data_IF_699598448664
#
_entry.id   IF_699598448664
#
_cell.length_a   1.000
_cell.length_b   1.000
_cell.length_c   1.000
_cell.angle_alpha   90.00
_cell.angle_beta   90.00
_cell.angle_gamma   90.00
#
_symmetry.space_group_name_H-M   'P 1'
#
loop_
_entity.id
_entity.type
_entity.pdbx_description
1 polymer ?
#
# COMPACT_ATOMS: atom_id res chain seq x y z
N UNK A 1 -1.41 18.95 -16.40
CA UNK A 1 -2.35 19.53 -16.91
C UNK A 1 -2.23 20.46 -17.80
N UNK A 2 -2.45 20.97 -18.84
CA UNK A 2 -2.65 21.97 -20.34
C UNK A 2 -3.55 22.03 -20.38
N UNK A 3 -4.06 23.35 -20.93
CA UNK A 3 -4.96 23.97 -21.32
C UNK A 3 -4.73 24.22 -22.60
N UNK A 4 -5.32 24.71 -23.69
CA UNK A 4 -4.85 25.01 -25.00
C UNK A 4 -5.64 26.96 -24.96
N UNK A 5 -5.27 27.76 -24.93
CA UNK A 5 -5.74 28.94 -24.58
C UNK A 5 -5.43 30.17 -26.03
N UNK A 6 -5.95 31.13 -26.13
CA UNK A 6 -5.52 31.93 -27.10
C UNK A 6 -4.19 32.04 -27.36
N UNK A 7 -2.99 31.97 -26.15
CA UNK A 7 -2.17 32.32 -25.79
C UNK A 7 -0.98 31.37 -26.31
N UNK A 8 -1.60 30.05 -25.96
CA UNK A 8 -0.59 29.31 -26.07
C UNK A 8 -0.81 27.93 -24.88
N UNK A 9 -0.01 27.16 -24.82
CA UNK A 9 -0.30 25.91 -23.28
C UNK A 9 -0.31 26.96 -22.32
N UNK A 10 -1.35 26.75 -21.82
CA UNK A 10 -1.51 27.37 -19.64
C UNK A 10 -1.42 25.78 -19.02
N UNK A 11 -1.01 26.11 -17.87
CA UNK A 11 -0.94 24.93 -16.97
C UNK A 11 -1.74 25.32 -15.93
N UNK A 12 -3.36 24.25 -15.91
CA UNK A 12 -4.15 24.29 -15.29
C UNK A 12 -3.74 24.61 -13.63
N UNK A 13 -4.41 24.90 -13.31
CA UNK A 13 -4.64 24.26 -11.63
C UNK A 13 -5.48 23.30 -10.69
N UNK A 14 -5.03 22.40 -10.44
CA UNK A 14 -5.35 21.11 -10.54
C UNK A 14 -5.94 20.46 -9.03
N UNK A 15 -7.27 20.05 -8.53
CA UNK A 15 -7.35 18.90 -7.44
C UNK A 15 -7.23 18.02 -8.00
N UNK A 16 -6.00 17.31 -7.89
CA UNK A 16 -6.04 15.45 -8.32
C UNK A 16 -6.49 14.18 -6.73
N UNK A 17 -7.66 13.60 -7.23
CA UNK A 17 -8.01 12.51 -6.70
C UNK A 17 -7.26 11.51 -6.76
N UNK A 18 -7.24 11.29 -7.77
CA UNK A 18 -6.01 10.22 -8.70
C UNK A 18 -4.66 9.89 -8.36
N UNK A 19 -4.29 10.53 -7.06
CA UNK A 19 -2.63 10.50 -7.17
C UNK A 19 -1.69 9.82 -7.74
N UNK A 20 -2.29 10.93 -8.94
CA UNK A 20 -1.13 10.91 -10.61
C UNK A 20 -1.51 9.49 -10.95
N UNK A 21 -2.63 9.18 -11.49
CA UNK A 21 -3.03 8.04 -12.00
C UNK A 21 -2.89 6.58 -11.75
N UNK A 22 -2.48 6.78 -10.12
CA UNK A 22 -2.65 5.72 -9.44
C UNK A 22 -3.85 5.05 -8.91
N UNK A 23 -4.72 5.57 -8.50
CA UNK A 23 -5.88 4.91 -8.96
C UNK A 23 -6.99 5.80 -9.45
N UNK A 24 -8.60 5.00 -9.27
CA UNK A 24 -9.90 5.62 -9.88
C UNK A 24 -9.76 6.85 -8.81
N UNK A 25 -10.30 8.27 -9.74
CA UNK A 25 -10.99 9.29 -9.04
C UNK A 25 -11.15 10.25 -10.25
N UNK A 26 -11.49 11.68 -9.40
CA UNK A 26 -11.53 12.61 -9.80
C UNK A 26 -10.56 13.48 -9.94
N UNK A 27 -10.44 14.78 -11.20
CA UNK A 27 -9.43 15.57 -11.31
C UNK A 27 -10.74 16.50 -11.46
N UNK A 28 -10.52 17.83 -10.97
CA UNK A 28 -10.52 18.80 -10.67
C UNK A 28 -9.78 19.95 -11.58
N UNK A 29 -10.35 20.50 -12.48
CA UNK A 29 -9.17 21.52 -13.19
C UNK A 29 -10.17 22.43 -12.98
N UNK A 30 -9.65 23.53 -12.86
CA UNK A 30 -9.83 24.87 -13.03
C UNK A 30 -9.49 25.96 -14.61
N UNK A 31 -10.55 26.16 -14.62
CA UNK A 31 -10.42 26.47 -16.27
C UNK A 31 -10.14 28.08 -16.16
N UNK A 32 -8.97 28.38 -16.88
CA UNK A 32 -9.12 29.83 -16.99
C UNK A 32 -9.94 30.67 -17.80
N UNK A 33 -10.31 31.92 -17.89
CA UNK A 33 -11.24 32.98 -18.46
C UNK A 33 -10.80 33.07 -20.11
N UNK A 34 -9.69 32.93 -20.26
CA UNK A 34 -9.12 32.82 -22.00
C UNK A 34 -8.88 31.43 -22.97
N UNK A 35 -10.03 30.95 -22.35
CA UNK A 35 -10.05 29.66 -23.55
C UNK A 35 -11.01 29.67 -24.65
N UNK A 36 -10.66 29.11 -25.52
CA UNK A 36 -11.52 29.33 -27.22
C UNK A 36 -12.58 28.17 -26.45
N UNK A 37 -13.65 28.98 -26.39
CA UNK A 37 -15.24 27.87 -25.97
C UNK A 37 -15.68 27.11 -27.62
N UNK A 38 -15.19 27.06 -28.40
CA UNK A 38 -16.06 26.70 -29.33
C UNK A 38 -14.62 24.77 -29.89
N UNK A 39 -13.27 25.09 -28.84
CA UNK A 39 -12.70 23.97 -29.23
C UNK A 39 -11.20 24.10 -27.50
N UNK A 40 -11.93 23.66 -26.76
CA UNK A 40 -10.82 23.23 -25.96
C UNK A 40 -10.24 22.18 -25.39
N UNK A 41 -8.67 22.16 -25.84
CA UNK A 41 -7.62 21.21 -25.95
C UNK A 41 -7.58 21.04 -25.04
N UNK A 42 -7.31 19.38 -23.99
CA UNK A 42 -6.75 19.44 -22.91
C UNK A 42 -5.51 18.49 -22.95
N UNK A 43 -4.54 18.71 -22.77
CA UNK A 43 -3.12 18.01 -22.73
C UNK A 43 -2.72 17.21 -21.21
N UNK A 44 -3.04 16.40 -21.19
CA UNK A 44 -2.82 15.53 -19.65
C UNK A 44 -0.64 15.24 -20.04
N UNK A 45 0.04 15.72 -19.88
CA UNK A 45 1.38 15.09 -19.63
C UNK A 45 1.85 14.21 -18.28
N UNK A 46 2.05 12.66 -18.44
CA UNK A 46 2.47 12.07 -17.38
C UNK A 46 4.24 12.18 -17.26
N UNK A 47 4.91 12.54 -16.35
CA UNK A 47 5.89 12.09 -16.15
C UNK A 47 6.66 11.33 -14.92
N UNK A 48 7.00 10.28 -15.81
CA UNK A 48 7.30 8.63 -14.68
C UNK A 48 8.40 9.13 -15.06
N UNK A 49 9.51 8.69 -13.92
CA UNK A 49 11.18 8.22 -13.49
C UNK A 49 11.55 6.51 -13.75
N UNK A 50 9.91 5.56 -13.88
CA UNK A 50 10.09 4.51 -14.08
C UNK A 50 8.87 4.14 -15.29
N UNK A 51 9.97 3.64 -16.11
CA UNK A 51 8.81 3.05 -17.29
C UNK A 51 7.67 1.94 -16.89
N UNK A 52 8.38 0.88 -16.16
CA UNK A 52 7.99 -0.42 -15.71
C UNK A 52 6.59 0.25 -14.74
N UNK A 53 6.18 1.02 -14.21
CA UNK A 53 4.60 1.76 -13.34
C UNK A 53 4.34 2.83 -13.93
N UNK A 54 4.13 2.61 -15.30
CA UNK A 54 2.93 3.45 -16.16
C UNK A 54 1.94 3.09 -15.82
N UNK A 55 0.93 4.01 -15.60
CA UNK A 55 -0.57 4.04 -15.28
C UNK A 55 -0.91 3.50 -15.85
N UNK A 56 -2.32 2.53 -16.21
CA UNK A 56 -3.14 1.95 -17.19
C UNK A 56 -4.59 2.52 -17.10
N UNK A 57 -4.56 3.68 -17.94
CA UNK A 57 -5.65 4.42 -17.99
C UNK A 57 -6.66 3.50 -18.63
N UNK A 58 -8.05 2.97 -18.05
CA UNK A 58 -8.45 1.92 -18.89
C UNK A 58 -9.98 3.18 -19.79
N UNK A 59 -10.03 4.55 -18.96
CA UNK A 59 -11.15 5.31 -19.33
C UNK A 59 -10.88 6.46 -18.56
N UNK A 60 -11.24 7.85 -19.67
CA UNK A 60 -11.21 8.86 -19.07
C UNK A 60 -12.24 9.55 -19.84
N UNK A 61 -13.21 10.63 -18.44
CA UNK A 61 -14.35 10.92 -19.55
C UNK A 61 -14.58 12.60 -18.66
N UNK A 62 -14.91 13.22 -19.40
CA UNK A 62 -15.29 14.93 -18.96
C UNK A 62 -16.73 14.74 -17.87
N UNK A 63 -17.50 15.72 -17.33
CA UNK A 63 -18.54 15.87 -16.82
C UNK A 63 -19.37 14.36 -16.20
N UNK A 64 -18.55 13.85 -15.91
CA UNK A 64 -18.72 12.62 -14.80
C UNK A 64 -19.46 13.23 -13.37
N UNK A 65 -21.15 12.63 -12.90
CA UNK A 65 -21.57 13.26 -11.79
C UNK A 65 -21.80 11.81 -11.38
N UNK A 66 -21.85 11.84 -9.77
CA UNK A 66 -22.35 10.31 -8.98
C UNK A 66 -23.57 10.77 -8.68
N UNK A 67 -24.62 9.36 -9.13
CA UNK A 67 -25.58 9.04 -8.99
C UNK A 67 -25.98 8.61 -7.66
N UNK A 68 -26.95 9.11 -6.84
CA UNK A 68 -27.11 8.96 -5.46
C UNK A 68 -28.95 8.14 -5.82
N UNK A 69 -28.91 6.72 -5.17
CA UNK A 69 -30.33 6.41 -4.98
C UNK A 69 -31.08 7.06 -4.30
N UNK A 70 -31.85 7.57 -4.65
CA UNK A 70 -33.10 8.22 -3.89
C UNK A 70 -34.34 7.35 -3.94
N UNK A 71 -35.13 7.36 -2.62
CA UNK A 71 -36.42 6.67 -2.90
C UNK A 71 -36.95 7.32 -2.12
N UNK A 72 -38.32 7.76 -2.87
CA UNK A 72 -39.29 8.22 -2.22
C UNK A 72 -40.67 6.90 -1.59
N UNK A 73 -40.10 5.74 -2.74
CA UNK A 73 -41.60 4.72 -2.05
C UNK A 73 -40.93 3.50 -1.80
N UNK A 74 -39.84 3.47 -0.68
CA UNK A 74 -39.13 2.20 -0.12
C UNK A 74 -39.23 0.84 -0.30
N UNK A 75 -39.73 0.72 -1.26
CA UNK A 75 -39.89 -0.98 -2.13
C UNK A 75 -38.74 -1.38 -2.26
N UNK A 76 -37.83 -0.81 -3.47
CA UNK A 76 -36.53 -0.83 -3.68
C UNK A 76 -35.33 -0.06 -3.08
N UNK A 77 -35.28 0.18 -1.83
CA UNK A 77 -34.68 0.64 -1.07
C UNK A 77 -33.83 -0.25 -0.23
N UNK A 78 -32.48 0.04 -0.15
CA UNK A 78 -31.62 -1.26 0.02
C UNK A 78 -31.52 -2.56 -1.09
N UNK A 79 -31.93 -2.69 -2.33
CA UNK A 79 -32.10 -3.82 -2.94
C UNK A 79 -30.62 -3.48 -3.78
N UNK A 80 -30.27 -4.98 -3.86
CA UNK A 80 -28.92 -4.86 -4.79
C UNK A 80 -29.44 -4.86 -6.19
N UNK A 81 -28.79 -4.35 -7.13
CA UNK A 81 -29.06 -4.28 -8.20
C UNK A 81 -28.23 -3.96 -9.08
N UNK A 82 -28.07 -4.24 -10.67
CA UNK A 82 -27.35 -3.53 -12.00
C UNK A 82 -28.16 -2.27 -12.79
N UNK A 83 -27.39 -1.43 -12.96
CA UNK A 83 -27.65 -0.76 -14.06
C UNK A 83 -26.77 -0.94 -15.56
N UNK A 84 -27.72 -1.00 -16.35
CA UNK A 84 -27.08 -1.39 -17.59
C UNK A 84 -26.13 -0.27 -18.15
N UNK A 85 -25.37 -0.82 -19.21
CA UNK A 85 -24.40 0.33 -19.67
C UNK A 85 -25.26 0.56 -20.94
N UNK A 86 -25.08 2.20 -20.96
CA UNK A 86 -26.05 3.14 -22.30
C UNK A 86 -27.14 3.43 -22.04
N UNK A 87 -27.48 3.11 -20.66
CA UNK A 87 -28.92 3.77 -19.92
C UNK A 87 -29.25 5.45 -20.32
N UNK A 88 -29.87 5.89 -20.81
CA UNK A 88 -29.99 7.75 -21.36
C UNK A 88 -31.17 8.61 -19.88
N UNK A 89 -30.43 9.08 -19.18
CA UNK A 89 -31.35 9.53 -18.50
C UNK A 89 -31.28 11.15 -18.70
N UNK A 90 -31.91 12.21 -18.39
CA UNK A 90 -33.02 13.30 -18.84
C UNK A 90 -32.95 13.95 -17.28
N UNK A 91 -31.76 14.82 -17.11
CA UNK A 91 -31.96 15.75 -16.07
C UNK A 91 -32.79 17.26 -16.76
N UNK A 92 -33.53 17.37 -15.64
CA UNK A 92 -33.54 18.96 -15.81
C UNK A 92 -33.32 19.70 -14.68
N UNK A 93 -32.26 20.64 -15.15
CA UNK A 93 -31.69 22.08 -14.08
C UNK A 93 -31.86 23.15 -14.66
N UNK A 94 -32.74 24.35 -13.53
CA UNK A 94 -32.60 25.39 -14.23
C UNK A 94 -32.97 25.59 -15.75
N UNK A 95 -34.08 24.97 -16.01
CA UNK A 95 -34.72 24.72 -17.18
C UNK A 95 -33.57 24.40 -18.75
N UNK A 96 -32.35 24.23 -18.24
CA UNK A 96 -31.58 23.20 -19.20
C UNK A 96 -31.56 21.77 -19.28
N UNK A 97 -31.97 20.78 -20.18
CA UNK A 97 -32.31 19.69 -20.29
C UNK A 97 -30.98 19.14 -20.34
N UNK A 98 -30.27 18.18 -19.36
CA UNK A 98 -28.98 17.80 -19.67
C UNK A 98 -29.41 16.01 -19.67
N UNK A 99 -28.74 15.63 -20.81
CA UNK A 99 -28.36 14.18 -20.78
C UNK A 99 -27.10 13.55 -20.19
N UNK A 100 -27.41 12.38 -19.58
CA UNK A 100 -26.55 11.57 -18.71
C UNK A 100 -26.79 10.15 -19.22
N UNK A 101 -25.53 9.29 -19.53
CA UNK A 101 -25.25 8.30 -20.03
C UNK A 101 -24.43 7.09 -18.84
N UNK A 102 -24.74 6.31 -18.94
CA UNK A 102 -24.55 5.33 -18.04
C UNK A 102 -23.59 4.88 -19.00
N UNK A 103 -21.71 5.01 -18.79
CA UNK A 103 -20.76 4.52 -19.75
C UNK A 103 -20.69 3.27 -19.74
N UNK A 104 -20.22 2.20 -18.57
CA UNK A 104 -20.47 1.18 -17.77
C UNK A 104 -21.49 0.57 -17.26
N UNK A 105 -21.67 -0.79 -17.12
CA UNK A 105 -22.40 -1.83 -16.19
C UNK A 105 -22.06 -0.76 -14.69
N UNK A 106 -22.94 -0.70 -14.21
CA UNK A 106 -23.04 -0.17 -12.53
C UNK A 106 -23.50 -1.23 -11.83
N UNK A 107 -22.60 -1.86 -10.86
CA UNK A 107 -22.78 -2.70 -10.15
C UNK A 107 -23.08 -1.76 -8.40
N UNK A 108 -24.22 -1.56 -8.25
CA UNK A 108 -24.25 -0.73 -7.14
C UNK A 108 -25.14 -0.92 -6.36
N UNK A 109 -25.56 -0.40 -5.15
CA UNK A 109 -26.36 -1.12 -4.70
C UNK A 109 -26.26 -2.52 -3.67
N UNK A 110 -26.22 -2.63 -2.14
CA UNK A 110 -26.51 -3.36 -1.11
C UNK A 110 -27.39 -3.66 -0.72
N UNK A 111 -27.51 -4.82 0.13
CA UNK A 111 -29.45 -4.64 0.61
C UNK A 111 -28.89 -4.33 2.04
N UNK A 112 -30.17 -3.80 2.70
CA UNK A 112 -30.13 -2.83 3.80
C UNK A 112 -28.95 -3.86 4.69
N UNK A 113 -28.25 -2.60 5.52
CA UNK A 113 -27.17 -3.39 6.86
C UNK A 113 -27.98 -3.39 7.65
N UNK A 114 -27.45 -4.80 8.67
CA UNK A 114 -27.94 -4.90 9.24
C UNK A 114 -27.83 -4.43 10.72
N UNK A 115 -28.45 -4.14 11.76
CA UNK A 115 -28.26 -3.28 12.84
C UNK A 115 -26.92 -3.56 12.88
N UNK A 116 -26.64 -4.42 13.39
CA UNK A 116 -25.20 -5.14 14.12
C UNK A 116 -24.17 -4.91 12.80
N UNK A 117 -24.02 -5.32 11.30
CA UNK A 117 -22.99 -4.48 10.92
C UNK A 117 -22.61 -3.12 11.03
N UNK A 118 -23.84 -2.23 10.65
CA UNK A 118 -23.47 -1.14 11.07
C UNK A 118 -23.16 -0.15 12.16
N UNK A 119 -23.25 -1.02 12.93
CA UNK A 119 -22.74 -0.79 14.86
C UNK A 119 -21.31 -1.37 14.37
N UNK A 120 -20.79 -1.96 13.71
CA UNK A 120 -19.49 -2.59 13.64
C UNK A 120 -18.69 -1.51 12.55
N UNK A 121 -19.29 -0.99 11.67
CA UNK A 121 -19.46 -0.37 10.42
C UNK A 121 -18.53 1.12 11.50
N UNK A 122 -20.05 1.49 12.10
CA UNK A 122 -19.55 2.88 12.76
C UNK A 122 -18.86 2.76 14.04
N UNK A 123 -18.48 1.70 14.50
CA UNK A 123 -17.06 1.62 15.42
C UNK A 123 -16.29 1.31 14.72
N UNK A 124 -16.00 0.89 13.44
CA UNK A 124 -14.50 0.92 12.77
C UNK A 124 -14.21 2.27 12.03
N UNK A 125 -15.14 3.12 11.61
CA UNK A 125 -15.10 4.42 11.25
C UNK A 125 -14.43 5.67 12.44
N UNK A 126 -14.94 5.64 13.52
CA UNK A 126 -15.10 5.93 14.94
C UNK A 126 -13.66 5.73 15.32
N UNK A 127 -13.12 4.77 15.21
CA UNK A 127 -11.43 4.30 15.81
C UNK A 127 -10.48 4.28 14.47
N UNK A 128 -10.85 4.71 13.31
CA UNK A 128 -10.27 5.06 12.35
C UNK A 128 -9.77 6.75 12.14
N UNK A 129 -9.00 6.59 13.07
CA UNK A 129 -8.29 7.90 13.20
C UNK A 129 -7.58 8.64 11.96
N UNK A 130 -8.16 9.75 11.75
CA UNK A 130 -7.46 10.56 10.43
C UNK A 130 -6.49 11.46 10.34
N UNK A 131 -5.79 11.19 12.00
CA UNK A 131 -4.28 11.79 12.55
C UNK A 131 -3.43 10.23 12.89
N UNK A 132 -2.68 10.49 12.61
CA UNK A 132 -1.65 9.54 12.84
C UNK A 132 -0.93 9.89 14.20
N UNK A 133 -1.34 9.65 15.35
CA UNK A 133 -0.91 9.41 17.27
C UNK A 133 0.04 8.34 17.37
N UNK A 134 -0.03 7.35 16.77
CA UNK A 134 0.93 6.09 17.42
C UNK A 134 1.22 5.27 16.09
N UNK A 135 2.15 4.56 16.75
CA UNK A 135 2.89 3.68 15.34
C UNK A 135 1.59 2.72 14.54
N UNK A 136 0.93 2.52 14.76
CA UNK A 136 0.12 1.58 14.50
C UNK A 136 -0.41 2.66 13.16
N UNK A 137 -1.22 4.14 13.65
CA UNK A 137 -1.59 4.88 12.74
C UNK A 137 -0.88 4.96 11.57
N UNK A 138 0.49 5.00 11.98
CA UNK A 138 1.43 5.60 10.90
C UNK A 138 1.59 4.49 9.76
N UNK A 139 1.88 2.99 10.61
CA UNK A 139 1.15 1.94 9.47
C UNK A 139 0.21 1.95 8.59
N UNK A 140 -0.71 1.95 9.09
CA UNK A 140 -2.27 1.41 8.66
C UNK A 140 -2.47 3.13 7.35
N UNK A 141 -1.59 4.33 7.42
CA UNK A 141 -2.24 5.37 6.95
C UNK A 141 -1.17 5.17 5.51
N UNK A 142 0.57 4.53 6.18
CA UNK A 142 0.87 4.22 5.32
C UNK A 142 0.57 3.20 4.09
N UNK A 143 0.19 1.88 4.52
CA UNK A 143 -0.33 1.20 3.85
C UNK A 143 -1.45 1.29 3.00
N UNK A 144 -2.42 1.90 3.26
CA UNK A 144 -3.52 2.74 2.69
C UNK A 144 -3.24 4.00 1.29
N UNK A 145 -1.98 4.31 1.53
CA UNK A 145 -1.05 4.97 0.47
C UNK A 145 -1.80 4.59 -1.10
N UNK A 146 -2.20 5.50 -2.15
CA UNK A 146 -2.36 5.06 -3.14
C UNK A 146 -1.12 4.53 -4.10
N UNK A 147 -0.97 3.67 -4.98
CA UNK A 147 0.04 3.47 -5.64
C UNK A 147 0.94 2.75 -5.26
N UNK A 148 1.00 2.76 -3.67
CA UNK A 148 2.43 2.21 -3.24
C UNK A 148 1.91 0.52 -2.35
N UNK A 149 2.50 -0.37 -3.29
CA UNK A 149 2.34 -1.80 -2.57
C UNK A 149 3.44 -1.88 -1.46
N UNK A 150 3.30 -2.05 0.01
CA UNK A 150 3.81 -2.41 1.21
C UNK A 150 4.69 -3.66 0.82
N UNK A 151 5.60 -4.43 1.04
CA UNK A 151 5.90 -5.43 1.30
C UNK A 151 6.39 -5.43 3.32
N UNK A 152 7.13 -5.20 3.69
CA UNK A 152 7.82 -4.53 5.17
C UNK A 152 7.70 -2.63 5.38
N UNK A 153 7.05 -2.73 6.29
CA UNK A 153 6.84 -1.23 7.04
C UNK A 153 7.45 -1.27 8.58
N UNK A 154 8.43 -0.43 9.05
CA UNK A 154 8.66 -0.02 10.29
C UNK A 154 8.53 1.42 10.40
N UNK A 155 7.97 1.85 12.09
CA UNK A 155 7.83 3.04 12.32
C UNK A 155 8.73 3.32 13.74
N UNK A 156 9.27 3.95 13.96
CA UNK A 156 9.97 4.53 14.90
C UNK A 156 10.51 6.04 15.18
N UNK A 157 10.74 6.36 16.44
CA UNK A 157 11.09 7.58 16.90
C UNK A 157 12.43 7.67 17.59
N UNK A 158 13.76 8.40 16.97
CA UNK A 158 14.77 8.35 17.81
C UNK A 158 15.14 9.79 18.34
N UNK A 159 14.18 10.80 18.10
CA UNK A 159 14.26 12.19 18.01
C UNK A 159 13.19 12.90 19.27
N UNK A 160 12.27 13.15 20.24
CA UNK A 160 11.52 13.92 20.20
C UNK A 160 10.95 14.85 18.97
N UNK A 161 9.61 14.88 18.51
CA UNK A 161 9.23 15.47 17.60
C UNK A 161 9.50 14.60 16.01
N UNK A 162 10.15 13.89 15.90
CA UNK A 162 10.32 13.13 14.78
C UNK A 162 10.34 12.27 14.26
N UNK A 163 9.41 11.33 13.44
CA UNK A 163 9.06 9.97 13.09
C UNK A 163 9.69 9.24 11.82
N UNK A 164 10.30 8.48 12.24
CA UNK A 164 10.84 7.84 11.38
C UNK A 164 9.88 6.56 10.39
N UNK A 165 9.41 6.64 9.19
CA UNK A 165 8.73 5.72 8.57
C UNK A 165 9.38 4.93 7.48
N UNK A 166 9.87 3.70 7.89
CA UNK A 166 10.89 3.00 7.23
C UNK A 166 9.99 1.96 6.27
N UNK A 167 10.21 2.30 4.76
CA UNK A 167 9.05 1.41 3.95
C UNK A 167 10.34 0.60 2.85
N UNK A 168 9.66 -1.15 2.63
CA UNK A 168 10.01 -1.83 1.89
C UNK A 168 8.95 -1.92 0.48
N UNK A 169 8.66 -1.42 -0.38
CA UNK A 169 8.26 -1.64 -1.58
C UNK A 169 7.86 -3.53 -1.97
N UNK A 170 7.24 -3.57 -2.50
CA UNK A 170 6.47 -4.98 -3.01
C UNK A 170 7.68 -5.19 -4.07
N UNK A 171 7.70 -4.59 -5.00
CA UNK A 171 8.26 -4.42 -6.20
C UNK A 171 9.37 -3.39 -6.54
N UNK A 172 10.47 -3.56 -7.05
CA UNK A 172 11.50 -2.84 -7.33
C UNK A 172 11.56 -1.66 -6.42
N UNK A 173 12.39 -0.22 -6.52
CA UNK A 173 12.97 0.67 -6.01
C UNK A 173 11.48 1.61 -6.01
N UNK A 174 11.67 2.63 -4.68
CA UNK A 174 11.21 4.01 -4.70
C UNK A 174 11.28 5.00 -5.24
N UNK A 175 10.07 4.96 -6.44
CA UNK A 175 10.10 5.76 -7.78
C UNK A 175 9.70 7.17 -6.81
N UNK A 176 10.57 7.84 -7.23
CA UNK A 176 10.16 9.51 -6.45
C UNK A 176 8.35 10.08 -6.37
N UNK A 177 7.83 9.29 -7.01
CA UNK A 177 6.52 9.50 -7.12
C UNK A 177 5.81 9.10 -5.93
N UNK A 178 6.14 7.56 -5.75
CA UNK A 178 4.80 7.16 -4.66
C UNK A 178 5.80 7.84 -3.61
N UNK A 179 6.71 7.83 -3.16
CA UNK A 179 7.81 8.90 -2.32
C UNK A 179 6.94 10.16 -1.79
N UNK A 180 6.12 10.45 -2.83
CA UNK A 180 5.77 11.88 -3.17
C UNK A 180 4.53 12.00 -2.06
N UNK A 181 3.60 10.62 -2.84
CA UNK A 181 2.39 10.05 -2.58
C UNK A 181 2.11 10.00 -1.18
N UNK A 182 2.98 9.16 -0.49
CA UNK A 182 3.51 8.57 0.82
C UNK A 182 3.80 9.70 1.87
N UNK A 183 4.59 10.82 0.95
CA UNK A 183 4.76 11.99 1.73
C UNK A 183 3.69 12.90 2.26
N UNK A 184 2.67 13.05 0.79
CA UNK A 184 1.60 13.62 1.38
C UNK A 184 0.75 13.33 2.40
N UNK A 185 -0.09 11.99 2.21
CA UNK A 185 -0.65 11.66 2.94
C UNK A 185 -0.27 11.49 4.39
N UNK A 186 1.03 11.18 4.57
CA UNK A 186 1.46 10.96 6.00
C UNK A 186 1.23 12.62 6.48
N UNK A 187 1.51 13.56 5.59
CA UNK A 187 2.03 15.06 6.25
C UNK A 187 0.82 15.32 6.21
N UNK A 188 -0.34 15.26 5.92
CA UNK A 188 -2.18 15.10 5.91
C UNK A 188 -2.12 14.89 7.54
N UNK A 189 -1.93 13.79 7.85
CA UNK A 189 -2.11 12.61 8.93
C UNK A 189 -1.54 13.09 9.98
N UNK A 190 -0.42 13.50 10.03
CA UNK A 190 0.62 13.98 11.55
C UNK A 190 0.24 15.04 12.10
N UNK A 191 0.46 14.52 13.85
CA UNK A 191 0.83 15.68 14.62
C UNK A 191 1.07 17.20 14.12
N UNK A 192 0.70 18.35 14.53
CA UNK A 192 1.24 19.55 14.06
C UNK A 192 2.70 19.74 14.78
N UNK A 193 3.87 19.98 14.48
CA UNK A 193 5.08 20.07 15.40
C UNK A 193 6.10 18.81 15.12
N UNK A 194 5.20 17.77 14.24
CA UNK A 194 6.20 16.78 13.79
C UNK A 194 6.73 16.65 13.15
N UNK A 195 7.89 15.90 12.80
CA UNK A 195 8.94 15.92 11.37
C UNK A 195 8.38 14.12 10.81
N UNK A 196 9.02 14.07 9.58
CA UNK A 196 8.59 13.03 9.29
C UNK A 196 10.09 12.48 8.22
N UNK A 197 10.37 12.12 8.14
CA UNK A 197 11.32 10.92 7.35
C UNK A 197 10.75 10.23 6.77
N UNK A 198 10.97 10.04 5.34
CA UNK A 198 10.90 8.34 5.04
C UNK A 198 11.96 7.99 4.01
N UNK A 199 12.35 6.95 4.68
CA UNK A 199 13.16 6.03 4.75
C UNK A 199 13.17 4.70 4.01
N UNK A 200 14.67 4.28 3.35
CA UNK A 200 14.38 2.97 3.04
C UNK A 200 15.45 1.65 3.63
N UNK A 201 15.00 0.50 4.07
CA UNK A 201 15.97 -0.42 4.87
C UNK A 201 17.04 -0.61 4.34
N UNK A 202 17.73 -0.63 5.28
CA UNK A 202 19.60 -0.89 5.41
C UNK A 202 19.31 -2.90 4.72
N UNK A 203 19.58 -3.11 3.68
CA UNK A 203 19.78 -4.94 3.40
C UNK A 203 20.77 -5.45 4.32
N UNK A 204 20.45 -6.49 5.24
CA UNK A 204 21.78 -7.19 6.43
C UNK A 204 21.63 -9.13 4.85
N UNK A 205 22.63 -8.76 3.87
CA UNK A 205 22.58 -10.07 3.83
C UNK A 205 22.97 -11.38 4.60
N UNK A 206 22.69 -12.41 4.48
CA UNK A 206 23.00 -13.62 5.61
C UNK A 206 22.59 -15.04 5.12
N UNK A 207 23.84 -15.87 5.71
CA UNK A 207 23.43 -17.31 5.05
C UNK A 207 23.20 -17.81 6.22
N UNK A 208 22.17 -19.44 6.33
CA UNK A 208 21.93 -19.81 7.83
C UNK A 208 22.30 -20.78 7.20
N UNK A 209 23.47 -21.41 7.84
CA UNK A 209 24.26 -22.61 8.32
C UNK A 209 23.66 -23.51 9.47
N UNK A 210 22.87 -24.76 9.79
CA UNK A 210 22.37 -25.30 10.30
C UNK A 210 23.18 -27.24 10.12
N UNK A 211 23.42 -27.58 11.15
CA UNK A 211 24.21 -28.69 11.24
C UNK A 211 22.82 -29.73 12.05
N UNK A 212 22.30 -30.65 11.56
CA UNK A 212 21.20 -31.59 11.78
C UNK A 212 21.19 -33.06 11.30
N UNK A 213 20.84 -33.70 12.12
CA UNK A 213 20.83 -34.83 12.23
C UNK A 213 18.97 -35.48 11.45
N UNK A 214 18.81 -35.93 10.82
CA UNK A 214 17.52 -36.21 10.49
C UNK A 214 17.37 -37.66 10.21
N UNK A 215 16.00 -37.64 10.57
CA UNK A 215 15.23 -38.87 10.36
C UNK A 215 15.67 -39.93 8.87
N UNK A 216 15.77 -40.74 9.30
CA UNK A 216 16.22 -41.46 7.66
C UNK A 216 14.95 -41.91 6.54
N UNK A 217 14.08 -40.77 7.28
CA UNK A 217 12.68 -41.09 6.06
C UNK A 217 12.78 -39.73 5.80
N UNK A 218 13.44 -38.63 6.04
CA UNK A 218 13.23 -37.16 5.86
C UNK A 218 14.08 -36.66 4.95
N UNK A 219 13.39 -35.90 3.55
CA UNK A 219 13.84 -35.10 2.44
C UNK A 219 14.89 -34.35 2.54
N UNK A 220 16.09 -34.22 1.97
CA UNK A 220 16.72 -32.95 2.50
C UNK A 220 15.73 -31.54 2.24
N UNK A 221 15.11 -31.90 1.09
CA UNK A 221 14.66 -30.55 0.08
C UNK A 221 12.97 -30.51 1.01
N UNK A 222 12.43 -31.12 1.58
CA UNK A 222 11.52 -30.96 2.37
C UNK A 222 11.53 -30.38 3.79
N UNK A 223 13.44 -30.50 4.32
CA UNK A 223 13.80 -29.99 5.99
C UNK A 223 13.99 -28.53 5.23
N UNK A 224 14.68 -28.19 3.92
CA UNK A 224 14.69 -26.91 3.29
C UNK A 224 13.89 -26.22 3.82
N UNK A 225 12.86 -26.47 2.80
CA UNK A 225 11.15 -25.88 3.15
C UNK A 225 10.81 -25.57 4.24
N UNK A 226 10.43 -26.41 5.08
CA UNK A 226 10.29 -26.35 6.86
C UNK A 226 11.08 -25.10 7.58
N UNK A 227 12.51 -25.40 7.07
CA UNK A 227 13.27 -23.97 7.75
C UNK A 227 13.11 -23.00 7.38
N UNK A 228 12.99 -22.68 5.90
CA UNK A 228 12.39 -21.28 5.38
C UNK A 228 11.24 -20.75 6.00
N UNK A 229 10.81 -21.46 5.93
CA UNK A 229 9.22 -21.33 6.62
C UNK A 229 9.12 -20.92 8.19
N UNK A 230 10.17 -21.41 8.73
CA UNK A 230 10.61 -21.06 10.54
C UNK A 230 11.37 -19.56 10.63
N UNK A 231 12.19 -19.76 9.08
CA UNK A 231 13.10 -18.25 9.50
C UNK A 231 12.40 -16.80 8.84
N UNK A 232 11.23 -17.49 8.06
CA UNK A 232 10.60 -16.27 7.38
C UNK A 232 9.94 -15.10 7.69
N UNK A 233 10.20 -14.83 9.53
CA UNK A 233 9.60 -14.16 10.07
C UNK A 233 10.88 -12.79 9.99
N UNK A 234 12.07 -13.56 9.89
CA UNK A 234 13.20 -12.33 9.99
C UNK A 234 13.61 -11.73 9.09
N UNK A 235 12.79 -12.45 7.99
CA UNK A 235 12.70 -11.45 6.69
C UNK A 235 11.49 -10.35 6.46
N UNK A 236 10.61 -10.44 7.50
CA UNK A 236 9.41 -9.43 7.07
C UNK A 236 9.13 -8.70 8.23
N UNK A 237 10.08 -8.52 9.07
CA UNK A 237 10.28 -7.68 10.14
C UNK A 237 11.23 -6.67 10.04
N UNK A 238 11.62 -5.59 10.09
CA UNK A 238 12.42 -4.64 10.13
C UNK A 238 12.91 -4.51 12.08
N UNK A 239 13.70 -4.20 12.47
CA UNK A 239 14.30 -3.53 13.59
C UNK A 239 14.17 -5.14 14.54
N UNK A 240 14.74 -5.99 14.17
CA UNK A 240 14.69 -7.35 15.17
C UNK A 240 15.65 -7.11 15.88
N UNK A 241 14.79 -7.74 17.59
CA UNK A 241 15.61 -8.24 18.54
C UNK A 241 15.31 -9.60 18.92
N UNK A 242 16.23 -10.72 18.43
CA UNK A 242 15.78 -12.01 18.49
C UNK A 242 16.78 -13.09 18.72
N UNK A 243 16.84 -14.26 19.78
CA UNK A 243 17.30 -15.02 20.08
C UNK A 243 17.64 -16.52 19.20
N UNK A 244 19.08 -16.32 18.79
CA UNK A 244 19.32 -17.46 17.87
C UNK A 244 18.78 -19.36 18.37
N UNK A 245 18.99 -18.86 20.10
CA UNK A 245 18.32 -19.75 20.47
C UNK A 245 16.78 -20.85 20.23
N UNK A 246 16.02 -19.26 20.31
CA UNK A 246 14.73 -19.92 19.91
C UNK A 246 14.43 -20.78 18.60
N UNK A 247 15.27 -19.70 17.67
CA UNK A 247 15.13 -20.45 15.87
C UNK A 247 16.00 -21.64 16.13
N UNK A 248 16.84 -22.59 16.87
CA UNK A 248 17.37 -23.55 17.14
C UNK A 248 16.41 -24.54 17.72
N UNK A 249 15.48 -23.54 18.69
CA UNK A 249 14.45 -25.26 19.26
C UNK A 249 13.56 -24.93 18.27
N UNK A 250 12.86 -23.95 17.22
CA UNK A 250 12.04 -24.47 16.65
C UNK A 250 12.27 -25.11 15.50
N UNK A 251 13.48 -25.21 15.28
CA UNK A 251 14.01 -25.81 13.95
C UNK A 251 13.95 -27.40 14.33
N UNK A 252 14.29 -28.13 15.85
CA UNK A 252 14.49 -29.10 16.77
C UNK A 252 13.12 -29.33 16.98
N UNK A 253 12.31 -28.64 17.16
CA UNK A 253 11.14 -29.21 16.99
C UNK A 253 9.98 -29.76 15.82
N UNK A 254 10.94 -29.61 14.40
CA UNK A 254 10.82 -30.32 13.58
C UNK A 254 10.28 -31.97 13.41
N UNK A 255 9.57 -32.74 13.41
CA UNK A 255 9.25 -34.10 13.19
C UNK A 255 10.57 -34.72 12.15
N UNK A 256 11.08 -34.02 11.52
CA UNK A 256 12.06 -34.62 10.56
C UNK A 256 13.25 -34.49 11.60
N UNK A 257 13.59 -33.68 12.19
CA UNK A 257 14.68 -33.53 12.81
C UNK A 257 15.13 -33.99 13.89
N UNK A 258 15.94 -35.04 14.15
CA UNK A 258 16.69 -35.87 15.11
C UNK A 258 17.24 -35.51 16.57
N UNK A 259 18.25 -34.76 16.06
CA UNK A 259 19.13 -33.44 16.46
C UNK A 259 19.43 -32.36 15.82
N UNK A 260 19.93 -31.26 16.64
CA UNK A 260 20.79 -29.78 15.96
C UNK A 260 22.08 -29.95 16.16
N UNK A 261 22.76 -30.02 15.74
CA UNK A 261 24.30 -29.97 16.21
C UNK A 261 24.76 -28.45 16.44
N UNK A 262 24.65 -27.61 15.95
CA UNK A 262 24.75 -26.00 15.75
C UNK A 262 24.24 -25.65 14.80
N UNK A 263 24.08 -24.02 15.07
CA UNK A 263 23.22 -23.32 13.66
C UNK A 263 23.92 -21.75 13.85
N UNK A 264 24.53 -21.55 12.54
CA UNK A 264 25.45 -20.61 12.47
C UNK A 264 24.26 -19.19 11.89
N UNK A 265 24.71 -18.45 11.66
CA UNK A 265 24.00 -16.74 10.98
C UNK A 265 25.20 -16.05 10.67
N UNK A 266 25.78 -16.29 9.47
CA UNK A 266 26.72 -15.64 8.91
C UNK A 266 26.56 -14.55 8.04
N UNK A 267 26.99 -13.41 8.15
CA UNK A 267 26.46 -12.38 7.20
C UNK A 267 27.77 -11.76 6.48
N UNK A 268 27.34 -11.16 5.46
CA UNK A 268 28.03 -10.85 4.54
C UNK A 268 29.40 -10.14 4.37
N UNK A 269 29.28 -9.44 5.74
CA UNK A 269 29.89 -8.26 6.64
C UNK A 269 31.27 -9.32 7.24
N UNK A 270 31.14 -10.47 7.61
CA UNK A 270 31.83 -11.83 7.97
C UNK A 270 31.59 -11.67 9.33
N UNK A 271 30.47 -11.08 10.30
CA UNK A 271 30.29 -11.35 10.84
C UNK A 271 29.43 -12.85 11.58
N UNK A 272 29.40 -13.36 12.43
CA UNK A 272 29.11 -14.89 12.22
C UNK A 272 28.06 -14.98 13.73
N UNK A 273 26.72 -15.35 14.19
CA UNK A 273 26.30 -15.36 15.33
C UNK A 273 25.98 -16.89 15.30
N UNK A 274 26.08 -17.25 16.32
CA UNK A 274 25.91 -18.69 16.85
C UNK A 274 24.58 -18.71 17.70
N UNK A 275 24.08 -20.43 17.90
CA UNK A 275 22.69 -20.21 18.65
C UNK A 275 22.42 -19.42 19.99
N UNK A 276 23.83 -19.19 20.70
CA UNK A 276 23.59 -18.64 21.59
C UNK A 276 23.86 -16.94 21.81
N UNK A 277 23.93 -16.72 20.61
CA UNK A 277 23.89 -15.14 20.50
C UNK A 277 22.50 -14.85 20.26
N UNK A 278 22.46 -13.24 20.07
CA UNK A 278 21.20 -12.48 19.57
C UNK A 278 21.36 -11.93 18.52
N UNK A 279 20.61 -12.00 17.75
CA UNK A 279 20.05 -10.84 16.30
C UNK A 279 19.57 -9.67 17.13
N UNK A 280 20.35 -8.54 16.81
CA UNK A 280 19.85 -7.23 16.86
C UNK A 280 20.53 -6.27 15.37
N UNK A 281 18.78 -6.06 15.03
CA UNK A 281 18.53 -5.52 13.69
C UNK A 281 18.56 -4.03 13.93
N UNK A 282 18.82 -2.52 13.30
CA UNK A 282 18.56 -1.08 13.54
C UNK A 282 17.25 -1.06 13.20
N UNK A 283 16.59 -0.16 13.68
CA UNK A 283 15.04 0.14 13.43
C UNK A 283 14.77 0.03 11.80
N UNK A 284 15.38 0.58 11.13
CA UNK A 284 15.56 0.73 9.43
C UNK A 284 16.54 -0.57 8.94
N UNK A 285 16.74 -1.46 9.54
CA UNK A 285 17.61 -3.01 9.31
C UNK A 285 16.33 -3.81 9.17
N UNK A 286 16.66 -4.68 7.72
CA UNK A 286 15.98 -5.75 7.43
C UNK A 286 16.91 -6.82 6.98
N UNK A 287 16.75 -7.85 7.41
CA UNK A 287 17.36 -9.34 6.99
C UNK A 287 17.04 -9.74 5.45
N UNK A 288 18.30 -10.12 4.83
CA UNK A 288 17.75 -11.11 3.32
C UNK A 288 18.64 -12.31 4.11
N UNK A 289 17.65 -13.18 4.10
CA UNK A 289 18.41 -14.70 3.85
C UNK A 289 18.61 -15.24 2.83
N UNK A 290 19.94 -15.06 2.10
CA UNK A 290 20.20 -15.49 1.18
C UNK A 290 20.00 -16.98 0.52
N UNK A 291 20.49 -17.68 1.60
CA UNK A 291 20.71 -19.37 1.34
C UNK A 291 20.68 -19.60 2.52
N UNK A 292 20.01 -21.40 2.77
CA UNK A 292 20.13 -21.92 3.90
C UNK A 292 20.58 -23.43 3.08
N UNK A 293 22.01 -23.48 3.95
CA UNK A 293 22.85 -24.76 4.25
C UNK A 293 22.64 -25.46 5.06
N UNK A 294 22.51 -26.83 4.58
CA UNK A 294 21.99 -28.03 5.50
C UNK A 294 23.09 -29.04 5.44
N UNK A 295 24.45 -29.55 6.63
CA UNK A 295 25.21 -30.21 6.85
C UNK A 295 25.28 -31.19 7.59
#
# INVERSE_FOLDING_TARGET
IYIETDNGWEECIIKDETYGFTQSGFINISIPDNINEEKSILKIVIFSDDIFHMPSIEFVSNNICVLVQENENNETMGASGKVKENLVFWINIDGYEIKAVTYKELYCGCNDESPYDAFERYRSEQLRLSRAVNKDDYIRIAMETPGLKIDTINVFSNEPGKVSVCVKPCEGKFCKHTVKNLRKVLFEAKPIGTEIDILTPILYHARLFVGVEVEGWASSGKLVRHIKKSVKFLEENMGITYKLSELFMSIKALNMVSDIKWLILRFDNGNELTQEDILILPDDGLMILDDIIIQ
#
